data_IF_611658422100
#
_entry.id   IF_611658422100
#
_cell.length_a   1.000
_cell.length_b   1.000
_cell.length_c   1.000
_cell.angle_alpha   90.00
_cell.angle_beta   90.00
_cell.angle_gamma   90.00
#
_symmetry.space_group_name_H-M   'P 1'
#
loop_
_entity.id
_entity.type
_entity.pdbx_description
1 polymer ?
#
# COMPACT_ATOMS: atom_id res chain seq x y z
N UNK A 1 -1.12 5.60 15.02
CA UNK A 1 -1.55 4.38 15.80
C UNK A 1 -1.00 2.94 15.02
N UNK A 2 -1.84 2.88 14.18
CA UNK A 2 -1.58 1.97 13.46
C UNK A 2 -0.39 1.30 12.42
N UNK A 3 0.39 2.53 12.02
CA UNK A 3 1.43 2.19 11.30
C UNK A 3 2.85 1.92 12.39
N UNK A 4 2.38 2.48 13.84
CA UNK A 4 3.65 2.06 14.66
C UNK A 4 3.49 0.44 15.06
N UNK A 5 2.60 -0.07 15.09
CA UNK A 5 2.51 -1.28 15.61
C UNK A 5 2.49 -2.08 14.44
N UNK A 6 2.30 -1.81 13.23
CA UNK A 6 2.91 -2.35 12.12
C UNK A 6 4.75 -2.55 11.64
N UNK A 7 4.91 -1.53 12.19
CA UNK A 7 6.57 -1.31 11.72
C UNK A 7 7.36 -1.95 13.60
N UNK A 8 6.67 -2.30 14.42
CA UNK A 8 7.26 -2.85 15.69
C UNK A 8 6.82 -4.65 14.96
N UNK A 9 6.12 -5.11 14.07
CA UNK A 9 5.60 -6.81 14.26
C UNK A 9 6.26 -6.18 12.92
N UNK A 10 6.83 -5.56 11.94
CA UNK A 10 7.72 -6.00 10.76
C UNK A 10 9.43 -5.91 11.68
N UNK A 11 9.43 -5.41 12.70
CA UNK A 11 10.97 -5.44 13.56
C UNK A 11 11.04 -6.57 14.09
N UNK A 12 10.05 -7.26 14.71
CA UNK A 12 10.27 -8.32 15.33
C UNK A 12 10.46 -9.32 14.84
N UNK A 13 10.00 -9.51 13.24
CA UNK A 13 10.07 -10.98 12.37
C UNK A 13 11.05 -10.19 11.34
N UNK A 14 11.97 -9.46 11.26
CA UNK A 14 12.69 -8.69 10.32
C UNK A 14 14.18 -10.12 9.92
N UNK A 15 14.03 -11.51 10.71
CA UNK A 15 14.80 -12.43 10.13
C UNK A 15 13.86 -13.85 9.22
N UNK A 16 12.75 -12.99 8.98
CA UNK A 16 11.49 -14.14 7.61
C UNK A 16 12.33 -13.47 6.79
N UNK A 17 12.30 -13.96 5.77
CA UNK A 17 12.31 -13.84 4.11
C UNK A 17 11.14 -13.42 3.48
N UNK A 18 11.35 -11.97 3.03
CA UNK A 18 9.97 -11.07 3.08
C UNK A 18 9.36 -10.34 3.34
N UNK A 19 10.06 -10.05 4.81
CA UNK A 19 9.03 -9.34 6.03
C UNK A 19 10.53 -7.64 5.77
N UNK A 20 11.89 -7.74 4.80
CA UNK A 20 12.03 -6.91 4.80
C UNK A 20 11.88 -5.72 3.30
N UNK A 21 11.27 -6.84 2.76
CA UNK A 21 10.35 -6.19 1.11
C UNK A 21 9.40 -5.55 1.70
N UNK A 22 8.44 -6.02 2.99
CA UNK A 22 7.07 -5.27 3.33
C UNK A 22 7.53 -4.47 4.16
N UNK A 23 8.35 -4.26 4.67
CA UNK A 23 9.27 -3.09 5.80
C UNK A 23 8.95 -1.83 4.60
N UNK A 24 10.10 -1.91 4.05
CA UNK A 24 10.46 -1.45 2.52
C UNK A 24 8.93 -0.26 1.68
N UNK A 25 8.06 -1.51 1.73
CA UNK A 25 6.80 -0.92 0.63
C UNK A 25 5.74 0.20 2.24
N UNK A 26 6.29 -0.18 3.19
CA UNK A 26 5.77 0.81 4.47
C UNK A 26 6.24 1.78 4.61
N UNK A 27 7.74 2.36 4.35
CA UNK A 27 8.60 3.32 4.61
C UNK A 27 7.90 4.11 3.53
N UNK A 28 7.79 3.72 1.95
CA UNK A 28 7.84 4.44 1.37
C UNK A 28 6.21 4.97 1.47
N UNK A 29 5.10 4.15 1.75
CA UNK A 29 3.70 4.97 2.27
C UNK A 29 3.60 6.29 3.37
N UNK A 30 4.62 5.11 4.40
CA UNK A 30 4.90 6.67 5.69
C UNK A 30 5.40 7.86 5.18
N UNK A 31 6.68 7.53 4.60
CA UNK A 31 6.94 9.16 4.23
C UNK A 31 5.99 9.82 3.11
N UNK A 32 5.40 8.89 2.09
CA UNK A 32 4.54 9.79 1.27
C UNK A 32 3.21 10.05 2.28
N UNK A 33 2.80 9.64 3.06
CA UNK A 33 2.10 10.05 4.13
C UNK A 33 2.52 11.13 5.25
N UNK A 34 3.57 11.31 6.11
CA UNK A 34 4.10 12.31 6.53
C UNK A 34 4.97 13.53 5.64
N UNK A 35 5.24 13.32 4.45
CA UNK A 35 5.06 14.38 3.72
C UNK A 35 4.20 15.22 3.27
N UNK A 36 2.99 14.41 3.26
CA UNK A 36 1.55 15.68 2.92
C UNK A 36 0.92 15.68 3.64
N UNK A 37 1.27 15.68 5.10
CA UNK A 37 0.30 16.21 6.05
C UNK A 37 -0.44 15.19 6.79
N UNK A 38 -0.16 13.89 6.59
CA UNK A 38 -0.64 12.40 7.26
C UNK A 38 -1.72 12.30 6.30
N UNK A 39 -1.88 12.78 5.30
CA UNK A 39 -2.54 12.06 4.04
C UNK A 39 -2.57 11.40 3.28
N UNK A 40 -3.05 9.89 2.39
CA UNK A 40 -2.05 9.61 1.43
C UNK A 40 -2.87 10.44 0.24
N UNK A 41 -2.00 10.75 -0.72
CA UNK A 41 -2.42 11.36 -1.90
C UNK A 41 -2.71 10.27 -2.99
N UNK A 42 -3.74 10.53 -3.75
CA UNK A 42 -4.83 9.73 -4.65
C UNK A 42 -5.01 10.58 -6.24
N UNK A 43 -4.46 9.88 -7.11
CA UNK A 43 -4.87 10.33 -8.10
C UNK A 43 -5.75 10.55 -9.06
N UNK A 44 -6.65 11.44 -8.71
CA UNK A 44 -7.82 11.61 -9.61
C UNK A 44 -8.31 10.60 -10.88
N UNK A 45 -7.59 10.66 -11.78
CA UNK A 45 -7.64 9.99 -13.20
C UNK A 45 -7.49 8.33 -12.71
N UNK A 46 -6.89 7.70 -11.90
CA UNK A 46 -6.93 6.42 -11.41
C UNK A 46 -8.00 5.90 -11.15
N UNK A 47 -8.59 7.31 -9.99
CA UNK A 47 -10.00 6.44 -9.26
C UNK A 47 -11.16 6.62 -10.57
N UNK A 48 -11.57 6.78 -11.20
CA UNK A 48 -12.54 7.23 -12.66
C UNK A 48 -11.87 5.79 -13.48
N UNK A 49 -10.43 5.58 -13.70
CA UNK A 49 -10.15 4.37 -14.20
C UNK A 49 -10.29 3.25 -13.33
N UNK A 50 -10.43 2.87 -11.93
CA UNK A 50 -11.18 1.93 -11.51
C UNK A 50 -12.22 2.03 -11.18
N UNK A 51 -13.18 2.76 -12.06
CA UNK A 51 -14.83 2.33 -11.63
C UNK A 51 -14.98 3.39 -10.44
N UNK A 52 -13.98 3.69 -9.39
CA UNK A 52 -14.70 4.86 -8.18
C UNK A 52 -15.37 5.66 -8.24
N UNK A 53 -16.32 6.09 -9.55
CA UNK A 53 -16.44 7.33 -9.96
C UNK A 53 -17.06 8.01 -8.44
N UNK A 54 -17.60 7.33 -7.65
CA UNK A 54 -18.42 7.97 -6.31
C UNK A 54 -17.52 9.04 -5.13
N UNK A 55 -16.34 7.77 -5.13
CA UNK A 55 -15.48 7.98 -4.01
C UNK A 55 -14.60 9.57 -4.84
N UNK A 56 -14.23 9.43 -6.44
CA UNK A 56 -13.87 10.80 -6.53
C UNK A 56 -14.95 11.74 -6.41
N UNK A 57 -16.08 11.91 -6.79
CA UNK A 57 -17.16 12.93 -6.07
C UNK A 57 -16.84 13.49 -4.90
N UNK A 58 -16.75 12.61 -4.06
CA UNK A 58 -16.25 12.66 -2.63
C UNK A 58 -15.31 13.56 -2.00
N UNK A 59 -14.31 13.03 -2.90
CA UNK A 59 -12.77 13.37 -2.38
C UNK A 59 -12.70 14.91 -3.10
N UNK A 60 -13.89 15.15 -4.12
CA UNK A 60 -13.64 16.68 -4.60
C UNK A 60 -14.39 17.32 -3.62
N UNK A 61 -15.35 16.99 -3.40
CA UNK A 61 -16.09 17.84 -2.14
C UNK A 61 -15.41 17.92 -1.03
N UNK A 62 -14.38 17.38 -0.54
CA UNK A 62 -13.46 17.73 0.47
C UNK A 62 -13.57 16.59 1.74
N UNK A 63 -14.92 16.03 1.53
CA UNK A 63 -15.37 15.19 2.72
C UNK A 63 -14.46 14.20 3.40
N UNK A 64 -13.49 13.42 2.89
CA UNK A 64 -12.42 12.35 3.27
C UNK A 64 -11.20 12.82 3.60
N UNK A 65 -11.40 12.32 5.40
CA UNK A 65 -10.07 12.40 6.46
C UNK A 65 -8.93 12.05 6.11
N UNK A 66 -8.78 10.87 4.68
CA UNK A 66 -7.60 9.79 5.45
C UNK A 66 -6.67 10.04 4.32
N UNK A 67 -7.70 10.53 2.88
CA UNK A 67 -7.03 10.86 1.56
C UNK A 67 -7.58 11.94 0.89
N UNK A 68 -6.26 12.57 0.07
CA UNK A 68 -6.70 13.57 -0.75
C UNK A 68 -6.08 13.79 -2.04
N UNK A 69 -6.26 14.35 -3.24
CA UNK A 69 -6.37 14.50 -4.22
C UNK A 69 -4.54 14.63 -4.69
N UNK A 70 -3.91 14.07 -5.58
CA UNK A 70 -2.87 14.99 -6.02
C UNK A 70 -2.81 16.10 -6.55
N UNK A 71 -2.13 16.90 -5.80
CA UNK A 71 -1.95 18.65 -6.57
C UNK A 71 -0.81 18.94 -6.68
N UNK A 72 -0.05 19.97 -7.40
CA UNK A 72 0.97 20.55 -7.22
C UNK A 72 1.80 20.47 -5.76
N UNK A 73 1.01 20.55 -5.52
CA UNK A 73 1.90 20.52 -3.90
C UNK A 73 2.52 19.33 -3.00
N UNK A 74 1.93 18.27 -3.84
CA UNK A 74 2.10 16.84 -3.27
C UNK A 74 3.76 16.82 -3.46
N UNK A 75 4.07 16.06 -2.31
CA UNK A 75 5.43 15.66 -2.07
C UNK A 75 5.32 14.41 -2.35
N UNK A 76 6.53 13.76 -3.17
CA UNK A 76 6.10 11.86 -3.93
C UNK A 76 4.89 11.29 -4.17
N UNK A 77 3.78 12.46 -4.83
CA UNK A 77 2.98 12.08 -5.60
C UNK A 77 2.93 10.51 -6.34
N UNK A 78 4.17 10.26 -7.33
CA UNK A 78 4.44 9.64 -7.54
C UNK A 78 4.63 8.19 -7.19
N UNK A 79 5.10 7.62 -5.99
CA UNK A 79 4.72 6.83 -4.66
C UNK A 79 3.23 6.36 -4.24
N UNK A 80 2.53 7.98 -4.06
CA UNK A 80 0.98 7.62 -3.83
C UNK A 80 -0.23 6.65 -4.38
N UNK A 81 -1.31 6.68 -4.24
CA UNK A 81 -1.68 6.21 -4.91
C UNK A 81 -2.19 6.21 -6.11
N UNK A 82 -1.42 5.67 -7.48
CA UNK A 82 -1.88 6.38 -8.69
C UNK A 82 -1.77 4.94 -9.70
N UNK A 83 -1.77 3.62 -9.11
CA UNK A 83 -2.16 2.46 -10.05
C UNK A 83 -3.20 2.04 -9.84
N UNK A 84 -3.58 2.20 -11.30
CA UNK A 84 -5.17 1.77 -10.61
C UNK A 84 -5.65 0.24 -10.68
N UNK A 85 -6.14 -0.10 -10.15
CA UNK A 85 -7.02 -1.89 -10.42
C UNK A 85 -8.33 -1.61 -10.62
N UNK A 86 -8.20 -1.89 -12.40
CA UNK A 86 -9.75 -1.67 -12.81
C UNK A 86 -10.31 -3.42 -12.31
N UNK A 87 -11.43 -2.72 -13.11
CA UNK A 87 -12.35 -4.20 -13.33
C UNK A 87 -11.76 -5.27 -14.50
N UNK A 88 -11.69 -6.62 -14.77
CA UNK A 88 -12.08 -7.60 -13.90
C UNK A 88 -11.87 -8.08 -12.49
N UNK A 89 -10.99 -7.30 -11.60
CA UNK A 89 -10.06 -7.20 -10.27
C UNK A 89 -11.92 -7.63 -9.15
N UNK A 90 -11.97 -8.27 -8.23
CA UNK A 90 -12.77 -8.43 -7.47
C UNK A 90 -13.05 -6.91 -6.60
N UNK A 91 -11.89 -6.12 -6.48
CA UNK A 91 -12.52 -5.15 -5.46
C UNK A 91 -11.36 -4.39 -5.91
N UNK A 92 -12.14 -3.23 -7.06
CA UNK A 92 -11.76 -2.61 -8.03
C UNK A 92 -10.59 -1.27 -6.67
N UNK A 93 -9.39 -0.98 -6.57
CA UNK A 93 -8.44 -0.40 -6.09
C UNK A 93 -7.78 0.86 -6.57
N UNK A 94 -7.09 1.72 -6.09
CA UNK A 94 -5.93 2.72 -6.61
C UNK A 94 -5.00 2.11 -5.68
N UNK A 95 -3.68 1.73 -5.68
CA UNK A 95 -2.45 1.18 -5.37
C UNK A 95 -1.43 2.04 -5.29
N UNK A 96 -0.57 2.04 -4.12
CA UNK A 96 0.96 2.73 -4.10
C UNK A 96 1.78 1.58 -4.88
N UNK A 97 2.93 2.64 -5.05
CA UNK A 97 3.72 1.64 -5.27
C UNK A 97 4.86 0.50 -4.34
N UNK A 98 4.19 1.72 -2.67
CA UNK A 98 4.71 0.96 -1.73
C UNK A 98 3.55 -0.33 -1.01
N UNK A 99 2.53 -0.42 -1.83
CA UNK A 99 1.41 -1.20 -2.02
C UNK A 99 1.56 -2.78 -2.53
N UNK A 100 2.44 -2.13 -3.63
CA UNK A 100 3.24 -3.31 -4.66
C UNK A 100 4.44 -4.14 -3.95
N UNK A 101 4.90 -3.36 -3.55
CA UNK A 101 6.22 -4.16 -2.31
C UNK A 101 5.68 -4.68 -0.96
N UNK A 102 4.51 -4.22 -0.75
CA UNK A 102 4.02 -5.13 0.37
C UNK A 102 3.41 -6.57 0.07
N UNK A 103 2.72 -6.33 -1.22
CA UNK A 103 2.26 -7.62 -2.01
C UNK A 103 3.18 -8.80 -1.74
N UNK A 104 4.22 -7.87 -2.51
CA UNK A 104 4.97 -9.03 -2.80
C UNK A 104 6.16 -9.53 -2.25
N UNK A 105 6.65 -8.94 -1.06
CA UNK A 105 7.14 -9.18 0.33
C UNK A 105 5.98 -9.93 0.90
N UNK A 106 4.83 -10.09 0.98
CA UNK A 106 3.84 -11.20 1.57
C UNK A 106 3.59 -12.64 0.29
N UNK A 107 3.47 -12.13 -0.74
CA UNK A 107 3.64 -13.37 -1.49
C UNK A 107 5.33 -14.31 -1.03
N UNK A 108 6.55 -13.53 -1.30
CA UNK A 108 7.50 -14.32 -0.73
C UNK A 108 7.46 -14.71 0.62
N UNK A 109 7.28 -14.61 1.85
CA UNK A 109 7.03 -14.48 2.98
C UNK A 109 6.19 -16.13 3.03
N UNK A 110 5.01 -16.30 2.10
CA UNK A 110 3.99 -17.21 2.30
C UNK A 110 4.80 -18.13 1.38
N UNK A 111 5.30 -17.89 0.33
CA UNK A 111 6.48 -18.81 -0.34
C UNK A 111 7.58 -19.93 0.10
N UNK A 112 8.22 -19.11 1.23
CA UNK A 112 9.10 -18.83 1.50
C UNK A 112 8.73 -20.30 2.90
N UNK A 113 7.32 -19.88 3.34
CA UNK A 113 6.90 -20.55 4.28
C UNK A 113 6.45 -21.92 3.73
N UNK A 114 5.63 -22.10 2.70
CA UNK A 114 5.17 -23.72 2.27
C UNK A 114 6.02 -24.11 1.64
N UNK A 115 7.61 -23.89 0.98
CA UNK A 115 8.56 -24.48 0.80
C UNK A 115 9.57 -24.98 1.42
N UNK A 116 9.62 -24.93 2.88
CA UNK A 116 9.96 -24.68 3.97
C UNK A 116 9.51 -25.93 4.91
N UNK A 117 7.83 -25.92 4.85
CA UNK A 117 7.10 -26.71 5.08
C UNK A 117 7.58 -28.54 4.44
N UNK A 118 7.57 -28.56 2.99
CA UNK A 118 7.95 -29.43 2.26
C UNK A 118 9.33 -29.93 2.30
N UNK A 119 10.20 -29.17 2.86
CA UNK A 119 11.66 -29.42 2.89
C UNK A 119 11.75 -30.20 4.08
N UNK A 120 10.60 -30.30 5.38
CA UNK A 120 10.96 -30.81 6.42
C UNK A 120 9.64 -31.17 6.99
N UNK A 121 9.05 -32.51 6.44
CA UNK A 121 7.87 -32.85 6.80
C UNK A 121 7.66 -33.37 7.85
N UNK A 122 8.60 -33.46 8.63
CA UNK A 122 8.60 -34.66 9.88
C UNK A 122 8.59 -33.83 11.10
N UNK A 123 8.40 -32.20 11.10
CA UNK A 123 8.90 -31.56 12.54
C UNK A 123 7.23 -30.69 12.61
#
# INVERSE_FOLDING_TARGET
>A
FSYIVLLLAVWYNKTLKGINIIALGIIFNFIVIVTNGGHMPVLLSSLYKSGLNNFALVLKEGTYVTHVLITEKTLFGFLADVIPLSPPFPDPSVVSAGDFLMFYGVFSLIQNAMVKEELNPEA
#
